data_IF_687111832497
#
_entry.id   IF_687111832497
#
_cell.length_a   1.000
_cell.length_b   1.000
_cell.length_c   1.000
_cell.angle_alpha   90.00
_cell.angle_beta   90.00
_cell.angle_gamma   90.00
#
_symmetry.space_group_name_H-M   'P 1'
#
loop_
_entity.id
_entity.type
_entity.pdbx_description
1 polymer ?
#
# COMPACT_ATOMS: atom_id res chain seq x y z
N UNK A 1 -23.59 5.00 -5.12
CA UNK A 1 -23.34 4.79 -5.85
C UNK A 1 -22.05 3.83 -5.91
N UNK A 2 -21.75 2.73 -5.34
CA UNK A 2 -20.31 2.59 -5.18
C UNK A 2 -19.84 1.76 -6.22
N UNK A 3 -19.74 2.44 -7.17
CA UNK A 3 -19.62 1.95 -8.92
C UNK A 3 -18.14 1.01 -8.55
N UNK A 4 -18.26 -0.64 -8.20
CA UNK A 4 -17.36 -1.28 -8.59
C UNK A 4 -16.28 -0.74 -9.64
N UNK A 5 -15.00 -1.21 -9.44
CA UNK A 5 -14.30 -1.53 -10.93
C UNK A 5 -14.66 -2.97 -11.89
N UNK A 6 -14.68 -2.48 -12.91
CA UNK A 6 -14.41 -3.92 -13.86
C UNK A 6 -13.37 -4.46 -13.58
N UNK A 7 -13.29 -5.93 -13.60
CA UNK A 7 -12.10 -6.89 -13.05
C UNK A 7 -10.65 -6.31 -14.11
N UNK A 8 -11.25 -6.26 -15.46
CA UNK A 8 -9.98 -5.91 -16.16
C UNK A 8 -9.47 -4.58 -16.15
N UNK A 9 -10.32 -4.33 -15.38
CA UNK A 9 -10.03 -2.14 -15.33
C UNK A 9 -8.63 -2.26 -14.53
N UNK A 10 -9.35 -2.83 -12.97
CA UNK A 10 -8.18 -2.90 -11.74
C UNK A 10 -7.42 -3.67 -11.92
N UNK A 11 -7.37 -5.09 -12.28
CA UNK A 11 -6.00 -6.08 -12.89
C UNK A 11 -5.02 -4.39 -13.46
N UNK A 12 -5.22 -4.09 -14.37
CA UNK A 12 -4.57 -2.56 -15.36
C UNK A 12 -3.86 -2.10 -14.55
N UNK A 13 -5.21 -1.63 -13.41
CA UNK A 13 -4.47 -0.31 -12.40
C UNK A 13 -3.57 -1.04 -11.87
N UNK A 14 -3.73 -1.85 -11.18
CA UNK A 14 -2.74 -2.97 -10.37
C UNK A 14 -1.70 -2.83 -10.96
N UNK A 15 -1.28 -3.20 -12.23
CA UNK A 15 -0.12 -3.54 -12.60
C UNK A 15 0.74 -2.05 -13.27
N UNK A 16 -0.11 -0.62 -13.54
CA UNK A 16 0.17 0.34 -13.46
C UNK A 16 0.51 0.65 -11.96
N UNK A 17 0.11 0.34 -10.73
CA UNK A 17 0.70 0.76 -9.21
C UNK A 17 1.92 0.31 -9.16
N UNK A 18 2.14 -1.33 -9.44
CA UNK A 18 3.22 -1.70 -8.93
C UNK A 18 4.49 -1.07 -9.81
N UNK A 19 3.90 -0.44 -11.15
CA UNK A 19 4.87 -0.33 -12.14
C UNK A 19 5.47 1.30 -11.58
N UNK A 20 4.74 2.06 -11.46
CA UNK A 20 4.63 3.24 -10.85
C UNK A 20 5.83 3.36 -9.10
N UNK A 21 5.22 2.31 -8.33
CA UNK A 21 6.17 1.96 -7.07
C UNK A 21 7.56 1.65 -7.69
N UNK A 22 7.92 0.93 -8.94
CA UNK A 22 9.05 0.27 -9.04
C UNK A 22 9.90 1.80 -9.31
N UNK A 23 9.34 2.53 -10.38
CA UNK A 23 9.75 3.55 -10.88
C UNK A 23 9.84 4.58 -9.63
N UNK A 24 9.44 4.66 -8.58
CA UNK A 24 9.85 5.88 -7.92
C UNK A 24 10.94 5.45 -6.73
N UNK A 25 11.38 3.93 -6.94
CA UNK A 25 12.38 3.43 -6.67
C UNK A 25 12.49 3.51 -5.04
N UNK A 26 13.37 2.15 -4.43
CA UNK A 26 13.27 2.04 -2.88
C UNK A 26 13.05 3.41 -1.84
N UNK A 27 14.15 3.90 -2.59
CA UNK A 27 14.47 5.22 -1.45
C UNK A 27 13.47 6.52 -1.36
N UNK A 28 12.89 6.21 -2.28
CA UNK A 28 11.60 7.25 -2.35
C UNK A 28 9.85 6.70 -2.47
N UNK A 29 10.13 5.32 -2.70
CA UNK A 29 8.81 4.35 -2.50
C UNK A 29 7.89 5.31 -1.49
N UNK A 30 8.26 4.84 0.45
CA UNK A 30 7.38 5.43 1.36
C UNK A 30 6.68 7.42 1.18
N UNK A 31 7.57 7.52 0.29
CA UNK A 31 7.23 9.35 -0.24
C UNK A 31 6.08 9.17 -1.44
N UNK A 32 6.54 8.47 -2.46
CA UNK A 32 5.95 8.58 -3.31
C UNK A 32 4.57 7.40 -3.26
N UNK A 33 4.30 6.53 -1.66
CA UNK A 33 3.15 5.81 -1.35
C UNK A 33 2.18 6.58 -0.36
N UNK A 34 3.08 7.44 0.27
CA UNK A 34 2.70 9.25 0.90
C UNK A 34 2.02 9.90 0.02
N UNK A 35 2.22 10.38 -0.98
CA UNK A 35 1.54 11.19 -1.66
C UNK A 35 0.64 10.88 -2.46
N UNK A 36 0.54 9.57 -2.68
CA UNK A 36 -0.91 8.88 -3.63
C UNK A 36 -1.91 8.72 -2.99
N UNK A 37 -1.78 7.94 -1.60
CA UNK A 37 -2.58 7.75 -0.54
C UNK A 37 -3.57 9.08 -0.07
N UNK A 38 -2.68 10.31 0.24
CA UNK A 38 -3.37 11.08 -0.03
C UNK A 38 -4.23 12.18 -1.21
N UNK A 39 -3.67 11.92 -2.56
CA UNK A 39 -4.23 12.19 -3.73
C UNK A 39 -6.01 11.50 -3.82
N UNK A 40 -5.63 9.82 -3.01
CA UNK A 40 -6.83 9.49 -3.25
C UNK A 40 -7.37 9.75 -2.08
N UNK A 41 -7.48 9.64 -1.03
CA UNK A 41 -8.25 10.67 0.09
C UNK A 41 -8.71 12.19 -0.29
N UNK A 42 -8.24 13.05 -1.13
CA UNK A 42 -9.10 13.68 -1.81
C UNK A 42 -9.78 13.46 -2.75
N UNK A 43 -9.47 12.50 -3.10
CA UNK A 43 -10.90 12.22 -4.20
C UNK A 43 -12.24 11.09 -3.05
N UNK A 44 -11.67 10.71 -2.38
CA UNK A 44 -12.77 9.91 -1.92
C UNK A 44 -13.46 11.07 -0.59
N UNK A 45 -12.60 12.24 -0.25
CA UNK A 45 -13.51 12.95 0.59
C UNK A 45 -14.39 12.77 1.61
N UNK A 46 -14.32 11.66 2.06
CA UNK A 46 -14.67 11.00 3.67
C UNK A 46 -14.23 10.39 4.50
N UNK A 47 -13.78 11.34 5.54
CA UNK A 47 -12.90 10.95 6.68
C UNK A 47 -13.06 9.82 7.65
N UNK A 48 -14.48 9.71 7.34
CA UNK A 48 -14.67 8.22 7.90
C UNK A 48 -14.44 7.01 7.18
N UNK A 49 -14.28 6.46 5.94
CA UNK A 49 -13.73 6.87 4.91
C UNK A 49 -12.66 6.13 4.62
N UNK A 50 -11.56 7.06 4.61
CA UNK A 50 -10.05 7.21 4.78
C UNK A 50 -9.57 6.14 6.63
N UNK A 51 -10.47 6.99 7.59
CA UNK A 51 -9.71 5.80 8.78
C UNK A 51 -10.01 4.87 8.67
N UNK A 52 -11.18 4.46 8.40
CA UNK A 52 -11.25 2.87 7.75
C UNK A 52 -10.54 2.05 7.28
N UNK A 53 -9.81 3.02 5.78
CA UNK A 53 -8.92 2.11 4.84
C UNK A 53 -7.70 1.71 5.51
N UNK A 54 -7.28 3.37 6.77
CA UNK A 54 -6.15 3.17 7.22
C UNK A 54 -6.08 1.90 8.47
N UNK A 55 -6.95 1.82 9.12
CA UNK A 55 -7.60 0.55 10.14
C UNK A 55 -7.39 -0.89 9.47
N UNK A 56 -7.89 -0.75 8.39
CA UNK A 56 -7.69 -2.06 7.40
C UNK A 56 -6.27 -2.40 6.75
N UNK A 57 -5.96 -1.39 6.04
CA UNK A 57 -4.14 -1.67 5.95
C UNK A 57 -3.56 -1.94 6.77
N UNK A 58 -3.81 -1.66 7.84
CA UNK A 58 -2.83 -1.36 8.94
C UNK A 58 -2.61 -3.14 9.57
N UNK A 59 -3.62 -3.78 10.00
CA UNK A 59 -4.34 -4.70 10.21
C UNK A 59 -3.98 -5.72 8.97
N UNK A 60 -3.43 -5.57 7.90
CA UNK A 60 -3.54 -6.28 6.74
C UNK A 60 -1.86 -7.06 7.00
N UNK A 61 -1.59 -5.56 7.69
CA UNK A 61 0.33 -5.78 7.75
C UNK A 61 0.49 -7.02 8.46
N UNK A 62 1.84 -8.27 7.99
CA UNK A 62 2.40 -9.07 8.60
C UNK A 62 2.74 -8.73 9.95
N UNK A 63 2.82 -8.87 10.84
CA UNK A 63 4.01 -8.45 11.95
C UNK A 63 4.78 -9.53 11.78
N UNK A 64 6.23 -8.85 12.13
CA UNK A 64 7.43 -9.44 12.15
C UNK A 64 7.59 -10.15 12.73
N UNK A 65 7.02 -11.53 12.51
CA UNK A 65 7.58 -13.15 13.29
C UNK A 65 9.13 -12.57 13.64
N UNK A 66 9.35 -12.81 15.01
CA UNK A 66 10.94 -12.85 15.80
C UNK A 66 11.59 -13.76 15.26
N UNK A 67 10.90 -14.78 14.36
CA UNK A 67 12.12 -15.83 13.48
C UNK A 67 12.77 -15.29 12.99
N UNK A 68 12.49 -13.89 12.20
CA UNK A 68 13.08 -13.80 11.07
C UNK A 68 14.27 -13.10 11.37
N UNK A 69 14.50 -12.46 12.76
CA UNK A 69 15.99 -12.00 13.33
C UNK A 69 16.96 -13.03 13.79
N UNK A 70 16.57 -13.80 14.14
CA UNK A 70 17.55 -14.90 14.97
C UNK A 70 18.47 -15.52 13.06
N UNK A 71 17.92 -15.75 12.30
CA UNK A 71 19.11 -16.14 10.76
C UNK A 71 19.88 -15.20 10.26
N UNK A 72 20.08 -13.68 11.27
CA UNK A 72 21.25 -12.80 11.11
C UNK A 72 22.37 -13.02 11.88
N UNK A 73 22.27 -13.41 12.52
CA UNK A 73 23.64 -13.33 14.07
C UNK A 73 23.83 -15.04 14.23
N UNK A 74 23.91 -16.16 13.56
CA UNK A 74 24.16 -16.80 13.34
C UNK A 74 25.39 -17.56 11.92
N UNK A 75 26.72 -16.58 12.14
CA UNK A 75 27.58 -16.53 11.17
C UNK A 75 28.81 -16.18 11.30
N UNK A 76 29.08 -16.50 12.47
CA UNK A 76 30.37 -16.52 13.04
C UNK A 76 31.43 -17.24 11.98
#
# INVERSE_FOLDING_TARGET
MTTSLHPDARDRLYAECARAISEAGAERESLFLARLALLLFEQVGDEARCRRALADALHALPVPSLSAAESLQTGD
#
